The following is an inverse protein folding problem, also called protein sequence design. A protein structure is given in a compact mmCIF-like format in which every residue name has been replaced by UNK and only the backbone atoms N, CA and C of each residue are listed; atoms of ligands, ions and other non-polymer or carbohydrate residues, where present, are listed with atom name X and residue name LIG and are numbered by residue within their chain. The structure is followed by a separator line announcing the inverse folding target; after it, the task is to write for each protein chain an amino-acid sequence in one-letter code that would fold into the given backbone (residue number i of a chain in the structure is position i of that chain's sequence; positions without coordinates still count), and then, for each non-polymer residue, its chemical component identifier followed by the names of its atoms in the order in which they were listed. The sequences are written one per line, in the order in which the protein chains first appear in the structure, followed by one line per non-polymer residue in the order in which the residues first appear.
data_IF_025274904938
#
_entry.id   IF_025274904938
#
_cell.length_a   1.000
_cell.length_b   1.000
_cell.length_c   1.000
_cell.angle_alpha   90.00
_cell.angle_beta   90.00
_cell.angle_gamma   90.00
#
_symmetry.space_group_name_H-M   'P 1'
#
loop_
_entity.id
_entity.type
_entity.pdbx_description
1 polymer ?
#
# COMPACT_ATOMS: atom_id res chain seq x y z
N UNK A 1 -2.33 -21.90 7.84
CA UNK A 1 -2.40 -21.10 8.97
C UNK A 1 -3.21 -20.73 10.38
N UNK A 2 -2.65 -21.46 11.54
CA UNK A 2 -3.46 -21.71 12.37
C UNK A 2 -4.09 -20.05 13.23
N UNK A 3 -4.93 -20.42 14.53
CA UNK A 3 -5.64 -19.02 14.99
C UNK A 3 -4.63 -18.17 15.11
N UNK A 4 -3.41 -18.95 16.18
CA UNK A 4 -2.86 -18.46 16.88
C UNK A 4 -1.55 -17.51 15.97
N UNK A 5 -1.41 -18.10 14.88
CA UNK A 5 -0.59 -17.30 13.85
C UNK A 5 -1.33 -15.91 13.40
N UNK A 6 -2.49 -15.83 13.38
CA UNK A 6 -2.91 -15.02 12.82
C UNK A 6 -3.45 -13.73 13.86
N UNK A 7 -3.55 -14.27 15.31
CA UNK A 7 -3.89 -13.79 16.27
C UNK A 7 -2.25 -12.80 16.32
N UNK A 8 -1.16 -13.54 16.11
CA UNK A 8 -0.15 -12.58 16.58
C UNK A 8 0.71 -11.66 14.90
N UNK A 9 -0.20 -12.42 14.23
CA UNK A 9 0.15 -11.13 13.10
C UNK A 9 -1.00 -9.44 13.50
N UNK A 10 -1.75 -10.04 13.89
CA UNK A 10 -2.78 -8.72 14.20
C UNK A 10 -2.25 -7.63 15.17
N UNK A 11 -1.67 -8.08 16.14
CA UNK A 11 -0.88 -7.51 17.26
C UNK A 11 0.49 -6.83 17.06
N UNK A 12 0.51 -6.92 15.66
CA UNK A 12 1.75 -6.11 14.62
C UNK A 12 1.41 -5.00 14.06
N UNK A 13 -0.17 -5.08 14.42
CA UNK A 13 -1.31 -3.59 13.53
C UNK A 13 -2.14 -3.36 14.28
N UNK A 14 -1.67 -2.65 15.50
CA UNK A 14 -2.48 -1.76 16.34
C UNK A 14 -3.31 -1.01 15.47
N UNK A 15 -4.66 -1.08 16.13
CA UNK A 15 -5.68 -0.20 15.37
C UNK A 15 -6.13 0.78 15.99
N UNK A 16 -5.87 1.99 15.83
CA UNK A 16 -6.10 2.97 16.54
C UNK A 16 -7.63 3.67 15.98
N UNK A 17 -8.95 3.27 17.28
CA UNK A 17 -9.80 3.65 17.36
C UNK A 17 -9.51 5.36 17.45
N UNK A 18 -10.40 6.46 16.76
CA UNK A 18 -10.84 7.62 16.75
C UNK A 18 -12.24 7.98 16.68
N UNK A 19 -13.07 9.09 17.57
CA UNK A 19 -14.43 8.29 17.31
C UNK A 19 -15.46 8.52 16.31
N UNK A 20 -14.39 8.78 15.04
CA UNK A 20 -15.00 8.72 13.58
C UNK A 20 -14.43 8.02 12.58
N UNK A 21 -13.12 7.10 12.97
CA UNK A 21 -12.87 6.42 12.24
C UNK A 21 -12.03 5.32 12.95
N UNK A 22 -11.17 4.37 12.25
CA UNK A 22 -10.66 3.69 13.09
C UNK A 22 -9.05 4.00 11.77
N UNK A 23 -7.81 3.96 12.13
CA UNK A 23 -6.70 3.86 11.72
C UNK A 23 -5.81 2.43 12.24
N UNK A 24 -5.30 1.56 11.10
CA UNK A 24 -3.86 0.94 11.38
C UNK A 24 -2.51 1.51 11.36
N UNK A 25 -1.88 1.79 12.75
CA UNK A 25 -0.72 2.28 12.73
C UNK A 25 0.42 1.27 12.70
N UNK A 26 1.31 1.68 12.05
CA UNK A 26 2.05 1.05 11.51
C UNK A 26 3.02 0.77 12.92
N UNK A 27 3.68 -0.76 13.83
CA UNK A 27 4.22 -0.51 14.77
C UNK A 27 5.44 -0.82 14.75
N UNK A 28 6.30 0.26 14.70
CA UNK A 28 7.79 0.38 14.66
C UNK A 28 8.60 -0.36 15.47
N UNK A 29 7.86 -1.22 16.73
CA UNK A 29 9.07 -2.12 17.33
C UNK A 29 9.41 -2.81 16.93
N UNK A 30 9.12 -3.78 15.80
CA UNK A 30 9.49 -4.23 14.99
C UNK A 30 10.17 -4.50 13.92
N UNK A 31 10.55 -3.02 13.59
CA UNK A 31 11.67 -3.25 12.44
C UNK A 31 12.69 -3.83 12.91
N UNK A 32 13.31 -3.48 13.99
CA UNK A 32 14.39 -4.25 14.40
C UNK A 32 14.22 -5.23 15.32
N UNK A 33 14.39 -6.38 13.99
CA UNK A 33 14.82 -8.14 13.86
C UNK A 33 15.16 -8.57 13.18
N UNK A 34 16.26 -8.88 11.94
CA UNK A 34 17.01 -9.26 11.07
C UNK A 34 17.01 -8.41 9.60
N UNK A 35 18.11 -8.23 9.30
CA UNK A 35 18.62 -7.80 7.76
C UNK A 35 18.58 -8.87 7.04
N UNK A 36 17.54 -8.81 6.41
CA UNK A 36 16.85 -9.66 5.13
C UNK A 36 16.20 -8.41 4.49
N UNK A 37 16.47 -8.30 2.98
CA UNK A 37 15.84 -7.55 2.18
C UNK A 37 14.23 -7.72 2.09
N UNK A 38 13.49 -7.14 2.84
CA UNK A 38 12.16 -7.11 3.21
C UNK A 38 11.78 -6.44 1.80
N UNK A 39 11.03 -7.27 1.34
CA UNK A 39 9.96 -7.66 0.51
C UNK A 39 8.87 -7.15 1.31
N UNK A 40 8.50 -6.47 0.34
CA UNK A 40 8.09 -4.57 0.87
C UNK A 40 6.08 -5.03 0.88
N UNK A 41 5.45 -5.85 2.09
CA UNK A 41 5.00 -6.09 2.39
C UNK A 41 4.02 -6.68 1.26
N UNK A 42 4.18 -6.71 -0.29
CA UNK A 42 3.61 -7.30 -1.37
C UNK A 42 4.10 -8.47 -1.31
N UNK A 43 2.76 -9.72 -1.14
CA UNK A 43 3.10 -10.98 -1.67
C UNK A 43 3.19 -10.85 -2.99
N UNK A 44 4.99 -10.68 -3.47
CA UNK A 44 4.84 -11.14 -4.69
C UNK A 44 4.94 -13.37 -4.98
N UNK A 45 4.22 -13.36 -4.96
CA UNK A 45 4.23 -14.90 -5.50
C UNK A 45 6.06 -15.12 -6.21
N UNK A 46 6.50 -15.85 -5.71
CA UNK A 46 7.92 -16.76 -5.70
C UNK A 46 7.82 -17.01 -7.48
N UNK A 47 8.28 -16.05 -8.10
CA UNK A 47 8.38 -16.34 -9.83
C UNK A 47 7.48 -15.25 -10.46
N UNK A 48 6.95 -14.59 -9.71
CA UNK A 48 6.09 -13.56 -10.70
C UNK A 48 7.45 -11.88 -10.71
N UNK A 49 8.13 -12.20 -11.57
CA UNK A 49 9.09 -11.22 -12.42
C UNK A 49 8.05 -10.28 -12.71
N UNK A 50 7.56 -8.96 -12.61
CA UNK A 50 6.88 -7.97 -12.90
C UNK A 50 8.30 -7.18 -13.64
N UNK A 51 8.13 -7.18 -14.52
CA UNK A 51 9.47 -6.46 -15.72
C UNK A 51 9.28 -4.82 -15.60
N UNK A 52 8.77 -4.22 -14.41
CA UNK A 52 8.45 -3.09 -14.02
C UNK A 52 10.07 -2.13 -13.98
N UNK A 53 9.57 -1.12 -15.34
CA UNK A 53 11.08 -0.30 -15.40
C UNK A 53 11.01 1.09 -15.04
N UNK A 54 11.81 1.52 -14.41
CA UNK A 54 11.71 2.81 -14.33
C UNK A 54 10.78 4.17 -14.97
N UNK A 55 10.90 3.63 -16.29
CA UNK A 55 10.70 4.29 -17.58
C UNK A 55 9.23 4.46 -17.88
N UNK A 56 8.64 3.45 -17.25
CA UNK A 56 7.08 3.42 -17.55
C UNK A 56 6.54 3.98 -17.28
N UNK A 57 4.88 4.34 -17.40
CA UNK A 57 3.75 4.74 -17.28
C UNK A 57 3.55 4.35 -16.31
N UNK A 58 2.36 5.39 -15.16
CA UNK A 58 2.28 4.70 -14.09
C UNK A 58 1.32 3.34 -14.72
N UNK A 59 0.54 3.92 -15.77
CA UNK A 59 -0.37 2.91 -16.58
C UNK A 59 0.29 1.95 -16.61
N UNK A 60 1.16 1.80 -17.68
CA UNK A 60 2.24 0.28 -17.97
C UNK A 60 2.42 -0.21 -16.93
N UNK A 61 2.97 0.57 -15.76
CA UNK A 61 3.67 -0.42 -14.74
C UNK A 61 2.55 -1.26 -13.76
N UNK A 62 1.15 -0.30 -13.58
CA UNK A 62 -0.01 -1.15 -13.37
C UNK A 62 -0.57 -2.41 -13.99
N UNK A 63 -0.41 -2.25 -15.09
CA UNK A 63 -0.77 -3.09 -16.00
C UNK A 63 0.21 -4.40 -16.08
N UNK A 64 1.78 -4.56 -15.69
CA UNK A 64 2.54 -5.32 -15.69
C UNK A 64 2.53 -5.77 -14.19
N UNK A 65 1.83 -5.10 -12.98
CA UNK A 65 1.92 -5.73 -12.02
C UNK A 65 0.58 -6.51 -12.06
N UNK A 66 -0.44 -6.19 -12.53
CA UNK A 66 -1.91 -7.00 -12.29
C UNK A 66 -1.67 -8.08 -13.16
N UNK A 67 -0.69 -8.50 -14.29
CA UNK A 67 -1.16 -9.11 -15.38
C UNK A 67 -1.25 -10.83 -14.54
N UNK A 68 0.14 -10.83 -13.41
CA UNK A 68 0.22 -12.22 -12.93
C UNK A 68 -0.88 -12.56 -11.87
N UNK A 69 -2.05 -11.65 -11.63
CA UNK A 69 -2.87 -11.81 -11.10
C UNK A 69 -4.43 -11.94 -11.73
N UNK A 70 -4.80 -11.21 -12.31
CA UNK A 70 -6.06 -10.96 -12.93
C UNK A 70 -5.79 -11.29 -14.53
N UNK A 71 -7.27 -11.29 -15.15
CA UNK A 71 -7.40 -11.19 -16.60
C UNK A 71 -7.45 -10.24 -16.89
N UNK A 72 -6.49 -9.57 -17.86
CA UNK A 72 -6.53 -8.40 -18.76
C UNK A 72 -7.81 -7.58 -18.74
N UNK A 73 -9.26 -8.21 -18.76
CA UNK A 73 -10.13 -7.31 -18.46
C UNK A 73 -10.64 -7.22 -16.65
N UNK A 74 -10.09 -7.70 -16.06
CA UNK A 74 -10.14 -7.61 -14.60
C UNK A 74 -9.32 -6.58 -14.15
N UNK A 75 -7.73 -6.43 -14.96
CA UNK A 75 -6.98 -5.55 -14.83
C UNK A 75 -6.85 -4.54 -15.14
N UNK A 76 -8.19 -4.35 -16.32
CA UNK A 76 -8.98 -2.58 -16.76
C UNK A 76 -9.60 -2.12 -16.16
N UNK A 77 -10.69 -2.30 -15.52
CA UNK A 77 -11.64 -2.69 -14.70
C UNK A 77 -11.05 -1.89 -13.08
N UNK A 78 -9.65 -2.46 -13.24
CA UNK A 78 -9.15 -2.53 -11.35
C UNK A 78 -8.43 -0.66 -11.60
N UNK A 79 -8.13 -0.42 -13.13
CA UNK A 79 -6.77 0.63 -13.25
C UNK A 79 -8.41 2.09 -13.43
N UNK A 80 -9.17 1.63 -14.23
CA UNK A 80 -10.45 2.70 -13.97
C UNK A 80 -10.42 3.00 -12.70
N UNK A 81 -10.97 2.16 -11.92
CA UNK A 81 -11.88 2.61 -10.77
C UNK A 81 -10.52 3.02 -10.01
N UNK A 82 -9.13 2.41 -9.94
CA UNK A 82 -8.02 3.35 -9.51
C UNK A 82 -7.76 4.54 -9.68
N UNK A 83 -7.77 5.08 -11.04
CA UNK A 83 -8.05 6.44 -11.85
C UNK A 83 -9.13 7.57 -11.02
N UNK A 84 -10.01 6.44 -11.18
CA UNK A 84 -11.50 7.39 -11.00
C UNK A 84 -11.40 7.86 -9.15
N UNK A 85 -11.08 6.78 -8.19
CA UNK A 85 -10.49 6.90 -6.69
C UNK A 85 -9.72 8.45 -7.00
N UNK A 86 -8.37 8.04 -7.41
CA UNK A 86 -7.30 9.35 -7.78
C UNK A 86 -7.83 10.72 -7.69
N UNK A 87 -8.65 10.57 -8.90
CA UNK A 87 -9.37 11.84 -9.31
C UNK A 87 -10.18 12.11 -8.16
N UNK A 88 -11.27 11.51 -7.47
CA UNK A 88 -12.30 11.82 -6.22
C UNK A 88 -11.26 12.31 -5.33
N UNK A 89 -10.48 11.88 -4.92
CA UNK A 89 -9.31 11.89 -3.81
C UNK A 89 -8.38 13.33 -4.07
N UNK A 90 -7.82 13.52 -4.98
CA UNK A 90 -7.33 14.54 -5.56
C UNK A 90 -8.24 15.86 -5.43
N UNK A 91 -9.44 15.95 -5.99
CA UNK A 91 -10.64 16.89 -6.43
C UNK A 91 -10.94 17.46 -4.60
N UNK A 92 -10.79 15.93 -3.72
CA UNK A 92 -11.61 16.48 -2.27
C UNK A 92 -10.56 16.83 -1.13
N UNK A 93 -9.32 16.85 -1.96
CA UNK A 93 -8.08 17.23 -1.47
C UNK A 93 -8.09 19.20 -0.69
N UNK A 94 -7.76 19.38 0.47
CA UNK A 94 -7.79 20.80 0.90
C UNK A 94 -6.61 21.37 1.42
N UNK A 95 -6.81 22.64 1.38
CA UNK A 95 -4.96 23.10 2.17
C UNK A 95 -4.48 22.48 2.87
N UNK A 96 -5.60 22.17 4.18
CA UNK A 96 -5.06 21.36 5.55
C UNK A 96 -4.40 19.98 5.05
N UNK A 97 -5.20 19.22 4.42
CA UNK A 97 -4.82 17.83 3.78
C UNK A 97 -3.02 17.63 3.47
N UNK A 98 -3.08 18.52 2.74
CA UNK A 98 -1.58 19.37 1.76
C UNK A 98 -0.26 19.37 2.76
N UNK A 99 -0.58 20.31 3.82
CA UNK A 99 0.02 20.52 4.70
C UNK A 99 0.18 19.57 5.73
N UNK A 100 -0.99 18.67 6.52
CA UNK A 100 -0.37 18.02 6.97
C UNK A 100 0.15 16.50 6.36
N UNK A 101 0.19 16.40 5.24
CA UNK A 101 1.10 15.55 4.55
C UNK A 101 2.33 15.96 4.54
N UNK A 102 2.84 17.28 4.14
CA UNK A 102 4.02 18.02 3.91
C UNK A 102 4.73 17.65 5.61
N UNK A 103 3.77 17.85 6.73
CA UNK A 103 4.32 17.36 8.15
C UNK A 103 5.08 16.10 8.17
N UNK A 104 4.10 14.57 7.59
CA UNK A 104 5.14 13.71 7.79
C UNK A 104 5.92 13.53 7.20
N UNK A 105 6.15 14.63 6.09
CA UNK A 105 8.07 14.29 5.83
C UNK A 105 9.37 15.49 6.66
N UNK A 106 8.56 16.11 7.44
CA UNK A 106 9.45 17.18 7.94
C UNK A 106 10.37 16.90 9.41
N UNK A 107 10.14 15.81 9.85
CA UNK A 107 9.76 15.29 11.60
C UNK A 107 11.30 14.09 11.11
N UNK A 108 11.36 13.49 10.31
CA UNK A 108 12.91 12.88 9.66
C UNK A 108 14.12 13.61 10.03
N UNK A 109 14.80 13.60 11.27
CA UNK A 109 15.88 13.71 11.86
C UNK A 109 16.27 12.86 12.49
#
# INVERSE_FOLDING_TARGET
MDESEFRRMLERYPVVRKKTHCRVQWNSMYDEETTTPRSSGIFIPAGCDCDINPLDSLEDALEKFLAPYFSSQEAAKIQQQLEKTQRDFVSSLCLEDVNDLCEQFVTTK
#
